data_IF_251858660942
#
_entry.id   IF_251858660942
#
_cell.length_a   1.000
_cell.length_b   1.000
_cell.length_c   1.000
_cell.angle_alpha   90.00
_cell.angle_beta   90.00
_cell.angle_gamma   90.00
#
_symmetry.space_group_name_H-M   'P 1'
#
loop_
_entity.id
_entity.type
_entity.pdbx_description
1 polymer ?
#
# COMPACT_ATOMS: atom_id res chain seq x y z
N UNK A 1 -36.06 -6.74 -95.45
CA UNK A 1 -35.16 -7.33 -94.91
C UNK A 1 -34.23 -6.49 -94.06
N UNK A 2 -34.68 -6.73 -92.55
CA UNK A 2 -34.11 -5.99 -91.33
C UNK A 2 -34.17 -4.83 -91.18
N UNK A 3 -34.88 -4.34 -90.69
CA UNK A 3 -35.38 -2.71 -89.95
C UNK A 3 -34.73 -2.85 -89.00
N UNK A 4 -33.85 -1.82 -88.74
CA UNK A 4 -33.05 -1.33 -87.60
C UNK A 4 -34.01 -0.46 -87.09
N UNK A 5 -34.51 -0.46 -85.64
CA UNK A 5 -34.95 0.60 -84.63
C UNK A 5 -34.30 0.99 -83.95
N UNK A 6 -34.31 2.86 -83.95
CA UNK A 6 -33.42 3.28 -82.46
C UNK A 6 -34.60 3.99 -82.05
N UNK A 7 -34.51 3.09 -80.59
CA UNK A 7 -34.92 3.86 -79.62
C UNK A 7 -34.13 4.85 -78.27
N UNK A 8 -34.63 5.89 -78.43
CA UNK A 8 -34.06 7.74 -77.62
C UNK A 8 -34.93 6.86 -75.93
N UNK A 9 -33.77 7.10 -75.17
CA UNK A 9 -33.44 7.14 -74.10
C UNK A 9 -34.35 8.67 -73.02
N UNK A 10 -35.45 8.37 -72.70
CA UNK A 10 -35.85 9.48 -71.70
C UNK A 10 -35.51 9.52 -70.43
N UNK A 11 -35.05 11.01 -70.09
CA UNK A 11 -34.24 11.00 -68.62
C UNK A 11 -35.64 11.23 -67.99
N UNK A 12 -35.42 10.47 -66.35
CA UNK A 12 -36.53 10.93 -65.80
C UNK A 12 -34.98 11.09 -64.58
N UNK A 13 -35.17 12.79 -63.99
CA UNK A 13 -34.72 13.22 -62.74
C UNK A 13 -35.68 12.46 -61.61
N UNK A 14 -34.75 11.68 -60.91
CA UNK A 14 -34.85 11.80 -59.39
C UNK A 14 -34.44 12.27 -58.55
N UNK A 15 -35.11 13.78 -57.83
CA UNK A 15 -34.68 14.06 -56.64
C UNK A 15 -34.57 12.87 -55.39
N UNK A 16 -33.39 12.76 -55.25
CA UNK A 16 -32.70 12.07 -53.98
C UNK A 16 -32.54 13.22 -52.71
N UNK A 17 -33.51 12.83 -52.01
CA UNK A 17 -33.32 13.91 -50.43
C UNK A 17 -32.26 13.10 -49.80
N UNK A 18 -31.48 13.94 -49.74
CA UNK A 18 -30.36 13.09 -48.85
C UNK A 18 -30.48 13.35 -47.23
N UNK A 19 -31.27 12.50 -46.67
CA UNK A 19 -31.44 11.92 -45.34
C UNK A 19 -30.04 11.87 -44.66
N UNK A 20 -29.53 13.12 -43.91
CA UNK A 20 -28.46 14.30 -42.63
C UNK A 20 -28.62 13.42 -41.65
N UNK A 21 -28.54 11.94 -41.76
CA UNK A 21 -28.55 10.93 -40.28
C UNK A 21 -27.29 11.86 -39.64
N UNK A 22 -27.99 12.78 -38.37
CA UNK A 22 -27.13 13.40 -37.47
C UNK A 22 -27.06 11.97 -36.43
N UNK A 23 -25.37 11.49 -36.76
CA UNK A 23 -25.28 10.51 -35.48
C UNK A 23 -24.94 11.19 -34.02
N UNK A 24 -26.39 11.09 -33.31
CA UNK A 24 -25.91 11.74 -31.75
C UNK A 24 -25.63 10.18 -31.21
N UNK A 25 -23.90 10.83 -31.47
CA UNK A 25 -23.16 9.65 -30.49
C UNK A 25 -23.92 10.02 -29.11
N UNK A 26 -23.52 8.37 -28.41
CA UNK A 26 -24.49 8.65 -26.73
C UNK A 26 -23.64 10.24 -25.78
N UNK A 27 -24.70 10.84 -25.65
CA UNK A 27 -24.39 11.78 -24.69
C UNK A 27 -23.83 10.88 -23.00
N UNK A 28 -23.07 11.03 -22.77
CA UNK A 28 -22.62 10.00 -21.84
C UNK A 28 -23.69 11.25 -20.69
N UNK A 29 -24.54 10.99 -20.08
CA UNK A 29 -25.25 11.72 -19.40
C UNK A 29 -24.23 12.12 -18.16
N UNK A 30 -23.10 12.86 -17.92
CA UNK A 30 -22.45 13.56 -16.99
C UNK A 30 -23.19 13.55 -15.61
N UNK A 31 -23.49 12.93 -14.87
CA UNK A 31 -24.57 13.09 -13.27
C UNK A 31 -23.75 13.77 -13.05
N UNK A 32 -24.67 15.52 -13.24
CA UNK A 32 -24.30 16.62 -12.90
C UNK A 32 -24.54 16.62 -11.29
N UNK A 33 -23.54 16.30 -10.17
CA UNK A 33 -23.85 16.32 -8.82
C UNK A 33 -24.43 17.63 -8.41
N UNK A 34 -24.14 18.82 -9.03
CA UNK A 34 -24.75 19.93 -8.90
C UNK A 34 -25.92 20.44 -8.67
N UNK A 35 -27.40 19.40 -8.99
CA UNK A 35 -28.66 19.44 -9.49
C UNK A 35 -29.14 18.64 -8.44
N UNK A 36 -28.21 18.00 -7.38
CA UNK A 36 -28.79 17.38 -5.98
C UNK A 36 -28.78 17.87 -4.74
N UNK A 37 -30.33 18.11 -4.42
CA UNK A 37 -30.38 18.67 -3.28
C UNK A 37 -29.10 18.08 -2.13
N UNK A 38 -29.07 17.07 -1.83
CA UNK A 38 -28.14 16.65 -0.45
C UNK A 38 -26.85 17.08 -1.49
N UNK A 39 -26.37 17.50 -2.65
CA UNK A 39 -24.84 18.24 -2.74
C UNK A 39 -25.36 19.67 -2.39
N UNK A 40 -26.84 20.21 -2.85
CA UNK A 40 -26.59 21.76 -2.14
C UNK A 40 -26.55 21.95 -1.03
N UNK A 41 -26.93 20.77 0.02
CA UNK A 41 -26.89 21.24 1.60
C UNK A 41 -25.64 20.99 1.70
N UNK A 42 -24.82 20.03 1.19
CA UNK A 42 -23.70 19.69 1.52
C UNK A 42 -22.68 21.15 1.56
N UNK A 43 -22.80 21.35 0.42
CA UNK A 43 -21.75 22.96 -0.08
C UNK A 43 -22.26 24.16 1.24
N UNK A 44 -23.32 24.26 1.30
CA UNK A 44 -23.97 25.36 2.06
C UNK A 44 -23.50 24.86 3.77
N UNK A 45 -23.94 23.77 3.81
CA UNK A 45 -23.32 23.48 5.34
C UNK A 45 -21.51 23.30 5.47
N UNK A 46 -20.80 22.92 4.54
CA UNK A 46 -19.22 23.18 5.00
C UNK A 46 -19.23 24.78 4.31
N UNK A 47 -19.46 25.58 3.30
CA UNK A 47 -19.14 26.99 3.34
C UNK A 47 -19.60 27.60 4.31
N UNK A 48 -20.78 27.58 5.01
CA UNK A 48 -21.03 28.25 6.39
C UNK A 48 -20.00 28.16 7.41
N UNK A 49 -19.74 26.44 7.74
CA UNK A 49 -18.53 26.22 8.58
C UNK A 49 -17.31 26.66 8.27
N UNK A 50 -16.67 27.03 7.06
CA UNK A 50 -15.43 26.83 7.17
C UNK A 50 -15.50 28.29 6.57
N UNK A 51 -15.86 29.23 6.18
CA UNK A 51 -16.20 30.60 5.51
C UNK A 51 -15.46 30.53 4.17
N UNK A 52 -16.05 29.17 3.63
CA UNK A 52 -15.61 29.06 1.92
C UNK A 52 -16.84 30.18 1.24
N UNK A 53 -16.47 30.26 0.20
CA UNK A 53 -17.48 30.75 -1.13
C UNK A 53 -18.21 29.65 -1.78
N UNK A 54 -19.43 29.43 -1.81
CA UNK A 54 -19.72 28.25 -2.46
C UNK A 54 -19.55 28.49 -4.02
N UNK A 55 -19.36 29.54 -4.61
CA UNK A 55 -19.63 29.66 -6.22
C UNK A 55 -18.20 28.81 -6.65
N UNK A 56 -16.62 28.71 -6.01
CA UNK A 56 -15.78 28.08 -6.44
C UNK A 56 -16.42 26.10 -6.10
N UNK A 57 -17.14 25.99 -5.55
CA UNK A 57 -17.23 24.49 -4.91
C UNK A 57 -18.16 23.97 -5.64
N UNK A 58 -19.58 24.87 -6.33
CA UNK A 58 -19.99 24.40 -7.41
C UNK A 58 -19.39 24.36 -8.34
N UNK A 59 -18.38 25.06 -9.07
CA UNK A 59 -17.77 25.27 -10.21
C UNK A 59 -16.62 24.12 -10.46
N UNK A 60 -16.02 23.41 -8.83
CA UNK A 60 -15.17 22.01 -8.86
C UNK A 60 -16.44 21.05 -9.19
N UNK A 61 -17.61 21.06 -8.51
CA UNK A 61 -18.27 20.20 -8.52
C UNK A 61 -19.46 19.39 -9.73
N UNK A 62 -19.42 20.65 -10.90
CA UNK A 62 -20.06 20.67 -11.76
C UNK A 62 -18.64 19.98 -12.95
N UNK A 63 -17.75 19.69 -12.50
CA UNK A 63 -16.77 19.39 -13.50
C UNK A 63 -16.51 17.84 -12.75
N UNK A 64 -16.87 17.25 -11.63
CA UNK A 64 -16.52 16.13 -11.25
C UNK A 64 -17.43 15.07 -12.00
N UNK A 65 -16.86 13.78 -12.12
CA UNK A 65 -17.43 13.18 -13.45
C UNK A 65 -17.93 12.06 -11.89
N UNK A 66 -19.24 11.58 -12.01
CA UNK A 66 -19.85 10.12 -11.20
C UNK A 66 -18.75 8.96 -11.82
N UNK A 67 -17.88 8.26 -11.17
CA UNK A 67 -16.97 6.94 -10.73
C UNK A 67 -17.67 5.74 -10.81
N UNK A 68 -18.57 4.91 -11.44
CA UNK A 68 -19.29 4.10 -10.56
C UNK A 68 -18.21 2.71 -10.06
N UNK A 69 -16.74 2.85 -11.12
CA UNK A 69 -15.84 1.66 -10.42
C UNK A 69 -15.19 2.31 -9.13
N UNK A 70 -15.31 3.11 -8.44
CA UNK A 70 -14.62 3.34 -7.16
C UNK A 70 -15.87 2.78 -6.31
N UNK A 71 -16.91 2.57 -6.47
CA UNK A 71 -18.29 2.17 -5.84
C UNK A 71 -18.02 0.56 -5.95
N UNK A 72 -17.43 0.05 -6.89
CA UNK A 72 -17.09 -1.15 -7.07
C UNK A 72 -15.61 -1.57 -6.13
N UNK A 73 -14.83 -0.85 -6.36
CA UNK A 73 -13.56 -1.34 -5.64
C UNK A 73 -13.46 -0.96 -4.11
N UNK A 74 -14.85 -0.10 -3.77
CA UNK A 74 -14.89 0.04 -2.26
C UNK A 74 -15.68 -0.41 -1.41
N UNK A 75 -16.44 -1.56 -2.26
CA UNK A 75 -17.47 -2.52 -1.50
C UNK A 75 -16.46 -3.94 -1.25
N UNK A 76 -17.02 -4.62 -0.23
CA UNK A 76 -16.29 -6.13 0.51
C UNK A 76 -16.45 -6.68 -0.47
N UNK A 77 -15.23 -7.23 -0.58
CA UNK A 77 -15.66 -8.76 -1.59
C UNK A 77 -17.12 -9.93 -1.11
N UNK A 78 -17.76 -9.93 -2.30
CA UNK A 78 -18.77 -10.91 -1.54
C UNK A 78 -18.29 -12.13 -1.29
N UNK A 79 -17.13 -12.54 -1.60
CA UNK A 79 -16.90 -13.73 -0.52
C UNK A 79 -15.63 -13.49 0.12
N UNK A 80 -15.41 -13.41 1.69
CA UNK A 80 -14.59 -13.14 2.40
C UNK A 80 -13.66 -14.55 1.99
N UNK A 81 -12.24 -14.06 1.21
CA UNK A 81 -11.17 -14.84 0.67
C UNK A 81 -10.77 -15.66 2.52
N UNK A 82 -10.23 -16.53 2.06
CA UNK A 82 -9.21 -16.89 3.53
C UNK A 82 -8.31 -15.98 3.97
N UNK A 83 -8.10 -16.04 5.03
CA UNK A 83 -6.96 -15.03 4.89
C UNK A 83 -5.74 -15.86 5.23
N UNK A 84 -4.78 -15.43 4.91
CA UNK A 84 -3.62 -15.81 4.80
C UNK A 84 -2.40 -14.96 4.40
N UNK A 85 -1.36 -14.79 5.82
CA UNK A 85 -0.22 -13.79 5.73
C UNK A 85 0.60 -14.07 4.74
N UNK A 86 0.94 -15.26 4.65
CA UNK A 86 2.33 -16.15 3.29
C UNK A 86 1.32 -14.61 2.14
N UNK A 87 0.04 -14.72 1.58
CA UNK A 87 -0.21 -14.51 0.16
C UNK A 87 0.03 -13.08 0.49
N UNK A 88 -0.29 -12.51 1.25
CA UNK A 88 -0.87 -11.45 2.22
C UNK A 88 0.77 -10.67 2.06
N UNK A 89 1.92 -11.22 2.39
CA UNK A 89 3.11 -10.48 2.24
C UNK A 89 4.12 -11.02 0.95
N UNK A 90 3.53 -11.93 0.53
CA UNK A 90 3.95 -11.91 -0.13
C UNK A 90 4.51 -11.00 -1.61
N UNK A 91 2.93 -9.96 -1.70
CA UNK A 91 2.87 -8.78 -2.42
C UNK A 91 3.83 -7.59 -1.81
N UNK A 92 4.16 -7.77 -1.04
CA UNK A 92 5.51 -6.76 -0.71
C UNK A 92 6.87 -6.71 -0.30
N UNK A 93 7.07 -8.59 -0.29
CA UNK A 93 8.14 -8.49 0.16
C UNK A 93 9.19 -9.01 -1.41
N UNK A 94 8.68 -8.98 -2.48
CA UNK A 94 9.18 -9.00 -3.73
C UNK A 94 10.17 -8.89 -3.55
N UNK A 95 11.03 -9.13 -5.19
CA UNK A 95 12.17 -8.35 -6.00
C UNK A 95 12.19 -6.61 -6.20
N UNK A 96 10.72 -6.57 -6.58
CA UNK A 96 10.28 -5.07 -6.85
C UNK A 96 10.38 -4.21 -5.60
N UNK A 97 10.36 -4.89 -4.74
CA UNK A 97 9.89 -3.60 -3.34
C UNK A 97 11.50 -3.60 -2.41
N UNK A 98 11.97 -4.54 -2.45
CA UNK A 98 13.24 -4.58 -2.25
C UNK A 98 14.45 -3.62 -2.36
N UNK A 99 14.51 -4.24 -4.07
CA UNK A 99 15.58 -3.29 -5.10
C UNK A 99 14.92 -1.63 -4.90
N UNK A 100 13.43 -1.59 -5.23
CA UNK A 100 13.17 -0.18 -5.14
C UNK A 100 13.01 0.20 -3.81
N UNK A 101 13.40 -0.36 -3.00
CA UNK A 101 13.81 0.00 -1.68
C UNK A 101 14.97 0.65 -1.05
N UNK A 102 15.74 0.21 -1.47
CA UNK A 102 17.21 -0.02 -1.16
C UNK A 102 17.68 1.14 -2.05
N UNK A 103 17.10 1.39 -3.97
CA UNK A 103 17.12 2.37 -4.18
C UNK A 103 16.82 3.66 -3.59
N UNK A 104 15.76 3.83 -3.59
CA UNK A 104 15.28 4.72 -2.89
C UNK A 104 16.21 5.25 -1.21
N UNK A 105 16.58 4.37 -0.73
CA UNK A 105 17.22 4.74 0.24
C UNK A 105 18.44 5.53 0.23
N UNK A 106 19.30 5.27 -0.85
CA UNK A 106 20.32 5.92 -1.47
C UNK A 106 20.22 7.08 -2.29
N UNK A 107 18.98 7.08 -2.89
CA UNK A 107 18.09 8.46 -3.32
C UNK A 107 18.34 9.54 -2.06
N UNK A 108 17.46 9.31 -1.25
CA UNK A 108 16.72 9.88 -0.33
C UNK A 108 17.68 9.81 1.53
N UNK A 109 19.14 9.27 1.47
CA UNK A 109 19.69 8.93 2.26
C UNK A 109 19.46 10.03 3.02
N UNK A 110 19.85 11.23 2.88
CA UNK A 110 19.81 13.06 3.89
C UNK A 110 18.76 13.04 4.48
N UNK A 111 17.82 13.04 3.54
CA UNK A 111 16.25 13.26 4.08
C UNK A 111 15.97 12.12 4.94
N UNK A 112 16.05 11.27 4.39
CA UNK A 112 15.57 9.54 5.74
C UNK A 112 15.79 10.29 7.04
N UNK A 113 17.54 10.73 6.99
CA UNK A 113 18.35 10.53 8.18
C UNK A 113 17.86 11.89 8.98
N UNK A 114 17.22 12.96 7.95
CA UNK A 114 17.19 14.04 8.58
C UNK A 114 15.64 14.10 9.42
N UNK A 115 14.81 13.12 9.12
CA UNK A 115 13.53 12.78 9.29
C UNK A 115 13.69 11.65 10.78
N UNK A 116 14.52 10.78 10.73
CA UNK A 116 14.94 10.09 12.02
C UNK A 116 15.37 10.89 13.04
N UNK A 117 15.93 11.64 12.71
CA UNK A 117 16.63 12.54 13.78
C UNK A 117 15.52 13.61 14.28
N UNK A 118 14.93 13.83 13.35
CA UNK A 118 13.91 15.03 13.84
C UNK A 118 12.54 14.03 14.23
N UNK A 119 12.02 13.24 13.94
CA UNK A 119 10.95 12.42 14.71
C UNK A 119 11.13 11.32 15.42
N UNK A 120 12.23 10.69 15.68
CA UNK A 120 12.89 9.26 15.79
C UNK A 120 11.88 8.65 15.48
N UNK A 121 12.02 8.39 14.01
CA UNK A 121 11.36 7.35 13.24
C UNK A 121 12.39 6.65 12.15
N UNK A 122 12.81 5.58 12.73
CA UNK A 122 13.88 4.86 11.81
C UNK A 122 13.59 4.60 10.09
N UNK A 123 14.87 5.18 9.34
CA UNK A 123 14.79 5.61 8.14
C UNK A 123 13.78 4.14 7.61
N UNK A 124 14.26 2.92 7.40
CA UNK A 124 13.66 1.84 7.15
C UNK A 124 12.07 1.77 7.67
N UNK A 125 11.82 2.24 8.56
CA UNK A 125 10.24 2.39 8.48
C UNK A 125 9.61 2.88 7.91
N UNK A 126 10.47 4.10 7.23
CA UNK A 126 9.38 5.25 6.59
C UNK A 126 9.72 4.68 5.18
N UNK A 127 10.78 3.90 4.80
CA UNK A 127 11.16 3.34 3.58
C UNK A 127 9.46 1.91 3.51
N UNK A 128 9.53 1.30 4.61
CA UNK A 128 8.59 0.05 4.83
C UNK A 128 7.26 0.96 4.19
N UNK A 129 6.55 2.09 4.86
CA UNK A 129 5.47 2.70 4.57
C UNK A 129 5.64 3.09 3.08
N UNK A 130 6.48 3.80 2.75
CA UNK A 130 6.34 4.35 1.03
C UNK A 130 6.45 2.89 0.66
N UNK A 131 6.76 1.80 0.54
CA UNK A 131 6.89 0.69 -0.40
C UNK A 131 5.89 0.06 -0.20
N UNK A 132 5.13 0.02 0.85
CA UNK A 132 3.62 -1.01 0.89
C UNK A 132 2.97 -0.36 0.07
N UNK A 133 2.84 1.21 0.21
CA UNK A 133 1.92 2.02 0.18
C UNK A 133 1.73 2.53 -1.81
N UNK A 134 2.95 2.83 -2.11
CA UNK A 134 2.96 3.27 -3.87
C UNK A 134 4.05 2.58 -4.33
N UNK A 135 5.00 1.80 -3.94
CA UNK A 135 6.24 0.90 -4.34
C UNK A 135 7.28 2.38 -4.55
N UNK A 136 7.19 3.22 -3.73
CA UNK A 136 8.52 4.56 -3.77
C UNK A 136 7.81 5.04 -4.90
N UNK A 137 6.57 5.52 -4.49
CA UNK A 137 5.71 6.75 -5.38
C UNK A 137 5.48 5.89 -7.26
N UNK A 138 5.92 4.42 -7.59
CA UNK A 138 5.32 4.37 -8.90
C UNK A 138 3.78 3.98 -9.14
N UNK A 139 2.79 3.88 -8.37
CA UNK A 139 1.52 4.05 -7.68
C UNK A 139 0.93 4.56 -7.03
N UNK A 140 1.22 5.65 -7.20
CA UNK A 140 0.59 6.50 -6.48
C UNK A 140 -0.99 6.73 -6.79
N UNK A 141 -1.89 5.86 -7.69
CA UNK A 141 -3.15 5.47 -8.04
C UNK A 141 -3.52 6.47 -9.47
N UNK A 142 -4.46 6.58 -9.81
CA UNK A 142 -5.14 7.33 -11.29
C UNK A 142 -6.51 7.89 -11.34
N UNK A 143 -7.20 8.03 -9.94
CA UNK A 143 -8.58 8.62 -9.84
C UNK A 143 -8.39 10.14 -9.58
N UNK A 144 -8.98 10.78 -10.47
CA UNK A 144 -8.87 12.32 -10.35
C UNK A 144 -9.80 12.54 -8.30
N UNK A 145 -9.32 13.09 -7.92
CA UNK A 145 -9.38 12.28 -5.83
C UNK A 145 -11.15 13.11 -5.92
N UNK A 146 -11.69 14.11 -6.51
CA UNK A 146 -12.38 15.35 -6.51
C UNK A 146 -13.56 14.24 -6.74
N UNK A 147 -13.43 14.13 -7.94
CA UNK A 147 -14.50 12.86 -8.75
C UNK A 147 -14.88 11.40 -8.34
N UNK A 148 -13.50 10.75 -7.27
CA UNK A 148 -13.78 9.25 -6.31
C UNK A 148 -14.27 9.86 -5.30
N UNK A 149 -14.01 11.23 -4.65
CA UNK A 149 -14.71 11.65 -3.13
C UNK A 149 -15.97 11.74 -3.12
N UNK A 150 -16.54 12.50 -4.41
CA UNK A 150 -17.92 13.05 -4.11
C UNK A 150 -18.65 11.92 -4.95
N UNK A 151 -18.12 10.88 -5.87
CA UNK A 151 -18.84 9.93 -6.17
C UNK A 151 -19.48 8.86 -4.43
N UNK A 152 -18.13 8.80 -4.12
CA UNK A 152 -18.08 7.78 -2.64
C UNK A 152 -19.35 8.78 -1.74
N UNK A 153 -18.98 9.86 -1.56
CA UNK A 153 -19.46 11.08 -0.63
C UNK A 153 -21.04 10.70 -0.73
N UNK A 154 -21.19 10.84 -1.89
CA UNK A 154 -22.93 11.14 -2.27
C UNK A 154 -23.66 9.31 -2.72
N UNK A 155 -22.89 8.52 -3.34
CA UNK A 155 -23.41 7.16 -4.18
C UNK A 155 -22.92 6.01 -3.30
N UNK A 156 -22.82 6.20 -1.68
CA UNK A 156 -21.95 5.09 -1.08
C UNK A 156 -22.55 5.18 -0.02
N UNK A 157 -23.62 4.99 0.98
CA UNK A 157 -24.14 5.40 1.94
C UNK A 157 -23.53 4.46 3.00
N UNK A 158 -22.77 3.30 2.65
CA UNK A 158 -21.94 2.73 4.07
C UNK A 158 -21.01 3.45 4.65
N UNK A 159 -20.52 4.63 4.50
CA UNK A 159 -19.25 5.55 4.68
C UNK A 159 -19.63 6.59 4.09
N UNK A 160 -20.72 7.25 3.43
CA UNK A 160 -20.85 8.77 2.96
C UNK A 160 -20.41 9.67 3.53
N UNK A 161 -20.54 9.49 5.52
CA UNK A 161 -19.97 10.64 6.54
C UNK A 161 -18.84 10.59 6.37
N UNK A 162 -17.79 9.12 5.74
CA UNK A 162 -16.56 9.88 5.94
C UNK A 162 -16.03 10.76 4.55
N UNK A 163 -16.45 10.04 3.73
CA UNK A 163 -16.14 10.81 2.24
C UNK A 163 -16.62 11.84 2.26
N UNK A 164 -17.94 12.39 2.43
CA UNK A 164 -18.28 13.88 2.68
C UNK A 164 -17.24 14.63 3.73
N UNK A 165 -16.90 14.17 4.72
CA UNK A 165 -15.35 14.54 5.59
C UNK A 165 -14.14 14.78 4.91
N UNK A 166 -14.06 13.70 4.12
CA UNK A 166 -12.99 14.18 3.54
C UNK A 166 -12.52 14.71 2.04
N UNK A 167 -13.89 14.80 1.79
CA UNK A 167 -14.67 16.04 0.07
C UNK A 167 -13.90 16.80 0.84
N UNK A 168 -15.01 17.93 1.96
CA UNK A 168 -14.64 18.79 3.03
C UNK A 168 -13.22 19.35 2.73
N UNK A 169 -12.66 18.37 3.11
CA UNK A 169 -11.27 18.37 3.78
C UNK A 169 -9.96 18.82 2.39
N UNK A 170 -10.67 17.97 1.45
CA UNK A 170 -10.31 18.28 -0.45
C UNK A 170 -10.03 19.84 -0.26
N UNK A 171 -11.39 20.53 -0.51
CA UNK A 171 -11.54 21.76 -0.51
C UNK A 171 -10.87 22.78 0.28
N UNK A 172 -10.69 22.35 1.34
CA UNK A 172 -9.86 23.62 2.47
C UNK A 172 -8.12 22.92 2.60
N UNK A 173 -7.98 21.63 1.56
CA UNK A 173 -6.50 21.63 1.23
C UNK A 173 -6.53 22.58 0.10
N UNK A 174 -7.22 22.18 -0.97
CA UNK A 174 -6.74 22.80 -2.09
C UNK A 174 -7.14 24.12 -2.50
N UNK A 175 -7.88 25.46 -1.37
CA UNK A 175 -7.76 26.82 -0.70
C UNK A 175 -5.95 27.00 0.07
N UNK A 176 -6.30 26.21 0.92
CA UNK A 176 -4.51 25.92 1.97
C UNK A 176 -3.83 26.29 0.70
N UNK A 177 -3.79 25.03 0.05
CA UNK A 177 -2.48 25.22 -1.21
C UNK A 177 -2.42 26.05 -2.63
N UNK A 178 -3.49 26.59 -2.70
CA UNK A 178 -3.87 27.62 -4.06
C UNK A 178 -4.00 26.45 -4.79
N UNK A 179 -4.36 25.48 -5.15
CA UNK A 179 -4.49 24.72 -6.04
C UNK A 179 -6.12 24.53 -6.38
N UNK A 180 -6.04 24.21 -8.00
CA UNK A 180 -7.49 23.16 -8.55
C UNK A 180 -7.84 22.27 -7.82
N UNK A 181 -8.95 21.61 -6.69
CA UNK A 181 -9.42 20.61 -6.10
C UNK A 181 -9.47 19.37 -7.30
N UNK A 182 -10.15 19.28 -8.78
CA UNK A 182 -9.47 18.82 -9.68
C UNK A 182 -8.20 18.27 -9.83
N UNK A 183 -7.32 19.00 -9.66
CA UNK A 183 -5.82 18.64 -9.88
C UNK A 183 -5.42 17.68 -8.89
N UNK A 184 -5.79 17.14 -8.14
CA UNK A 184 -5.39 15.78 -7.00
C UNK A 184 -5.85 14.65 -7.71
N UNK A 185 -4.82 13.53 -8.11
CA UNK A 185 -5.03 12.40 -8.38
C UNK A 185 -4.66 11.29 -7.44
N UNK A 186 -5.00 10.33 -7.11
CA UNK A 186 -4.73 9.53 -6.05
C UNK A 186 -5.65 8.44 -6.50
N UNK A 187 -6.13 7.57 -4.58
CA UNK A 187 -6.52 6.07 -4.97
C UNK A 187 -8.03 6.35 -5.58
N UNK A 188 -8.48 5.03 -6.13
CA UNK A 188 -10.40 5.11 -6.09
C UNK A 188 -10.76 5.07 -4.71
N UNK A 189 -9.87 5.40 -3.42
CA UNK A 189 -10.79 5.95 -2.03
C UNK A 189 -10.20 7.13 -1.79
N UNK A 190 -9.48 7.97 -3.00
CA UNK A 190 -9.07 9.31 -2.41
C UNK A 190 -7.86 9.58 -1.16
N UNK A 191 -7.29 8.89 -1.60
CA UNK A 191 -5.69 9.03 -0.83
C UNK A 191 -4.69 9.31 -2.15
N UNK A 192 -4.16 10.39 -1.58
CA UNK A 192 -2.77 11.31 -2.45
C UNK A 192 -1.58 10.50 -2.34
N UNK A 193 -0.94 10.75 -3.72
CA UNK A 193 0.43 10.59 -3.92
C UNK A 193 1.05 9.98 -3.03
N UNK A 194 2.37 9.94 -2.86
CA UNK A 194 3.43 8.96 -2.16
C UNK A 194 2.95 8.66 -1.21
N UNK A 195 2.44 9.04 -0.09
CA UNK A 195 2.10 8.21 1.30
C UNK A 195 0.91 7.89 1.32
N UNK A 196 0.09 8.22 -0.19
CA UNK A 196 -1.36 7.70 0.36
C UNK A 196 -2.20 8.47 1.24
N UNK A 197 -1.83 9.72 1.55
CA UNK A 197 -2.82 10.30 2.89
C UNK A 197 -3.92 10.92 2.15
N UNK A 198 -4.66 10.46 2.75
CA UNK A 198 -6.30 11.40 2.72
C UNK A 198 -6.25 12.59 3.00
N UNK A 199 -7.08 13.55 2.12
CA UNK A 199 -6.92 15.03 2.18
C UNK A 199 -6.92 15.51 4.33
N UNK A 200 -8.07 15.39 4.68
CA UNK A 200 -7.87 15.32 6.19
C UNK A 200 -6.55 15.04 6.83
N UNK A 201 -6.02 13.92 6.28
CA UNK A 201 -4.34 13.35 7.04
C UNK A 201 -3.26 14.31 6.42
N UNK A 202 -3.50 15.09 4.80
CA UNK A 202 -2.57 16.01 4.60
C UNK A 202 -2.94 17.13 5.55
N UNK A 203 -3.85 17.38 5.56
CA UNK A 203 -3.96 19.23 5.86
C UNK A 203 -3.38 18.86 7.57
N UNK A 204 -3.55 17.93 8.53
CA UNK A 204 -3.23 17.62 9.87
C UNK A 204 -2.05 17.24 9.86
N UNK A 205 -0.89 16.51 9.36
CA UNK A 205 -0.03 15.86 9.36
C UNK A 205 1.23 16.16 8.13
N UNK A 206 0.80 16.77 6.63
CA UNK A 206 2.02 16.89 5.94
C UNK A 206 2.60 18.13 6.76
N UNK A 207 3.89 17.74 6.07
CA UNK A 207 5.36 18.89 6.22
C UNK A 207 5.51 19.28 4.91
N UNK A 208 5.87 20.36 4.56
CA UNK A 208 6.79 20.75 3.69
C UNK A 208 8.63 20.41 3.85
N UNK A 209 8.85 19.91 3.40
CA UNK A 209 10.27 19.02 4.27
C UNK A 209 11.58 19.57 3.33
N UNK A 210 11.55 19.82 2.91
CA UNK A 210 12.61 20.28 2.04
C UNK A 210 12.59 22.12 1.98
N UNK A 211 11.57 22.79 2.42
CA UNK A 211 10.81 24.49 2.56
C UNK A 211 11.39 25.25 1.82
N UNK A 212 10.57 24.02 0.39
CA UNK A 212 10.70 25.34 -0.49
C UNK A 212 8.91 25.91 -0.65
N UNK A 213 8.03 25.56 0.10
CA UNK A 213 6.85 26.60 0.76
C UNK A 213 5.67 25.65 0.14
N UNK A 214 5.97 24.81 -0.40
CA UNK A 214 4.72 23.70 -0.99
C UNK A 214 4.82 22.44 -0.28
N UNK A 215 3.95 21.79 -0.12
CA UNK A 215 3.67 20.16 0.18
C UNK A 215 3.44 19.24 -0.96
N UNK A 216 4.72 18.63 -1.48
CA UNK A 216 4.45 18.21 -3.15
C UNK A 216 4.72 16.55 -2.51
N UNK A 217 3.51 16.03 -2.70
CA UNK A 217 3.23 14.54 -2.79
C UNK A 217 3.24 14.02 -4.22
N UNK A 218 3.26 14.46 -5.43
CA UNK A 218 3.31 14.04 -6.91
C UNK A 218 4.54 13.81 -7.46
N UNK A 219 5.64 14.45 -7.24
CA UNK A 219 6.79 14.62 -8.47
C UNK A 219 8.10 14.06 -7.42
N UNK A 220 8.22 14.45 -5.92
CA UNK A 220 9.01 13.95 -5.16
C UNK A 220 9.12 12.97 -3.87
N UNK A 221 9.06 12.47 -3.56
CA UNK A 221 9.56 11.86 -2.03
C UNK A 221 10.01 12.41 -0.87
N UNK A 222 10.37 13.60 -0.93
CA UNK A 222 10.87 14.52 0.35
C UNK A 222 9.68 14.85 0.97
N UNK A 223 8.90 15.46 0.82
CA UNK A 223 7.78 15.99 1.93
C UNK A 223 7.04 14.66 2.07
N UNK A 224 7.01 13.50 1.32
CA UNK A 224 6.63 12.62 1.78
C UNK A 224 7.13 11.78 2.92
N UNK A 225 8.44 11.88 2.56
CA UNK A 225 9.22 11.22 3.90
C UNK A 225 9.01 11.69 5.47
N UNK A 226 8.86 13.34 5.32
CA UNK A 226 9.01 13.53 6.23
C UNK A 226 7.81 13.73 6.93
N UNK A 227 6.70 13.68 6.16
CA UNK A 227 5.09 13.76 6.52
C UNK A 227 4.97 12.32 7.09
N UNK A 228 5.39 11.18 6.51
CA UNK A 228 5.22 9.93 7.28
C UNK A 228 5.64 10.14 8.04
N UNK A 229 6.84 10.28 8.46
CA UNK A 229 7.53 10.31 9.46
C UNK A 229 7.12 11.39 11.09
N UNK A 230 6.47 12.24 10.64
CA UNK A 230 5.71 13.12 11.39
C UNK A 230 4.42 12.80 11.71
N UNK A 231 3.64 11.77 10.80
CA UNK A 231 1.93 11.34 11.10
C UNK A 231 2.42 10.13 12.03
N UNK A 232 3.32 9.39 11.93
CA UNK A 232 3.71 8.15 13.13
C UNK A 232 4.59 8.97 14.36
N UNK A 233 5.42 9.74 14.49
CA UNK A 233 5.44 10.91 15.34
C UNK A 233 4.26 11.15 16.35
N UNK A 234 3.02 12.11 15.53
CA UNK A 234 1.89 12.40 16.12
C UNK A 234 1.18 11.25 16.88
N UNK A 235 1.02 10.12 16.33
CA UNK A 235 0.67 8.75 16.58
C UNK A 235 1.39 7.79 17.68
N UNK A 236 2.27 8.86 18.25
CA UNK A 236 2.86 8.23 19.62
C UNK A 236 3.78 6.84 19.11
N UNK A 237 4.96 7.15 17.62
CA UNK A 237 5.91 7.07 18.02
C UNK A 237 7.13 7.18 19.30
N UNK A 238 7.73 5.88 19.82
CA UNK A 238 8.69 6.17 20.32
C UNK A 238 9.90 5.74 20.34
N UNK A 239 10.85 6.75 20.01
CA UNK A 239 12.28 6.62 19.40
C UNK A 239 12.61 5.68 20.30
N UNK A 240 13.60 4.75 19.39
CA UNK A 240 14.23 3.25 20.13
C UNK A 240 13.55 2.40 20.56
N UNK A 241 12.46 2.38 20.81
CA UNK A 241 11.21 1.37 21.53
C UNK A 241 11.05 -0.03 19.94
N UNK A 242 10.77 -0.67 20.89
CA UNK A 242 10.62 -2.03 19.95
C UNK A 242 9.42 -1.77 18.61
N UNK A 243 9.65 -2.21 17.65
CA UNK A 243 8.24 -2.59 16.74
C UNK A 243 7.27 -3.79 17.20
N UNK A 244 7.58 -5.06 17.17
CA UNK A 244 7.26 -6.11 17.12
C UNK A 244 8.43 -7.02 17.57
N UNK A 245 8.08 -8.38 18.08
CA UNK A 245 9.05 -9.47 18.68
C UNK A 245 7.93 -10.72 18.51
N UNK A 246 8.88 -11.20 18.09
CA UNK A 246 8.40 -12.73 17.23
C UNK A 246 8.24 -13.74 18.30
N UNK A 247 7.22 -14.11 18.89
CA UNK A 247 6.98 -14.88 20.21
C UNK A 247 6.29 -16.55 19.95
N UNK A 248 6.71 -17.68 20.75
CA UNK A 248 5.98 -18.92 20.62
C UNK A 248 5.12 -18.95 21.31
N UNK A 249 4.24 -20.08 21.30
CA UNK A 249 3.02 -20.50 22.55
C UNK A 249 3.56 -21.58 23.33
N UNK A 250 3.79 -21.68 24.92
CA UNK A 250 3.78 -22.70 25.38
C UNK A 250 2.78 -23.64 25.28
N UNK A 251 2.85 -24.84 25.36
CA UNK A 251 1.47 -25.99 25.09
C UNK A 251 0.11 -25.90 25.95
N UNK A 252 -0.68 -26.26 25.57
CA UNK A 252 -1.77 -26.31 25.82
C UNK A 252 -2.54 -24.40 26.14
N UNK A 253 -1.79 -23.38 25.54
CA UNK A 253 -2.17 -22.19 25.66
C UNK A 253 -2.87 -21.47 24.49
N UNK A 254 -4.29 -21.07 25.10
CA UNK A 254 -5.08 -20.51 24.44
C UNK A 254 -4.90 -19.35 24.28
N UNK A 255 -4.70 -18.49 22.90
CA UNK A 255 -4.40 -17.43 22.55
C UNK A 255 -5.73 -16.50 22.53
N UNK A 256 -6.59 -17.17 22.16
CA UNK A 256 -7.71 -16.33 21.71
C UNK A 256 -8.05 -15.60 22.53
N UNK A 257 -8.15 -15.18 24.05
CA UNK A 257 -8.30 -14.27 24.85
C UNK A 257 -7.15 -13.37 24.81
N UNK A 258 -6.07 -13.12 24.48
CA UNK A 258 -5.33 -12.32 23.94
C UNK A 258 -4.78 -11.31 23.26
N UNK A 259 -5.66 -12.31 21.66
CA UNK A 259 -6.12 -11.58 20.34
C UNK A 259 -7.22 -10.68 20.10
N UNK A 260 -7.96 -11.28 21.14
CA UNK A 260 -9.68 -10.44 21.43
C UNK A 260 -9.30 -9.13 22.47
N UNK A 261 -8.18 -9.11 23.33
CA UNK A 261 -8.21 -7.82 23.52
C UNK A 261 -7.61 -6.58 22.60
N UNK A 262 -7.54 -6.97 21.24
CA UNK A 262 -7.76 -6.12 20.10
C UNK A 262 -6.42 -5.40 19.74
N UNK A 263 -6.24 -5.02 19.20
CA UNK A 263 -5.39 -4.39 18.29
C UNK A 263 -3.90 -3.19 18.94
N UNK A 264 -4.79 -2.52 19.85
CA UNK A 264 -4.04 -1.11 21.02
C UNK A 264 -3.43 -2.24 22.16
N UNK A 265 -1.92 -2.01 22.40
CA UNK A 265 -1.37 -2.50 23.41
C UNK A 265 -1.95 -2.80 24.75
N UNK A 266 -2.16 -3.43 25.62
CA UNK A 266 -3.20 -3.64 26.68
C UNK A 266 -2.91 -4.22 27.46
N UNK A 267 -1.66 -5.59 27.32
CA UNK A 267 -1.12 -7.24 27.45
C UNK A 267 0.03 -6.10 28.29
N UNK A 268 0.32 -6.47 29.66
CA UNK A 268 1.46 -6.88 30.50
C UNK A 268 2.53 -7.64 30.32
N UNK A 269 3.59 -7.58 30.32
CA UNK A 269 4.43 -8.80 29.99
C UNK A 269 4.26 -9.99 31.04
N UNK A 270 4.04 -9.55 32.26
CA UNK A 270 3.68 -10.74 33.50
C UNK A 270 2.10 -11.39 32.91
N UNK A 271 0.93 -10.95 32.49
CA UNK A 271 0.05 -11.40 32.08
C UNK A 271 0.22 -12.39 31.08
N UNK A 272 1.36 -11.77 29.95
CA UNK A 272 1.59 -12.75 28.83
C UNK A 272 2.70 -13.49 28.90
N UNK A 273 3.46 -13.80 29.90
CA UNK A 273 4.30 -14.69 30.60
C UNK A 273 3.77 -16.19 31.51
N UNK A 274 2.35 -14.95 32.25
CA UNK A 274 1.74 -16.13 33.05
C UNK A 274 0.64 -16.94 31.48
N UNK A 275 0.16 -16.16 31.09
CA UNK A 275 -0.56 -16.96 29.67
C UNK A 275 0.38 -17.95 28.75
N UNK A 276 1.48 -18.19 29.41
CA UNK A 276 2.09 -19.18 28.29
C UNK A 276 2.57 -18.66 27.04
N UNK A 277 2.76 -17.14 26.78
CA UNK A 277 3.52 -16.51 26.01
C UNK A 277 5.06 -16.54 26.35
N UNK A 278 5.43 -16.76 25.24
CA UNK A 278 7.28 -17.25 25.56
C UNK A 278 8.28 -16.45 24.43
N UNK A 279 8.88 -15.12 24.67
CA UNK A 279 10.36 -15.57 23.82
C UNK A 279 10.87 -16.40 22.89
N UNK A 280 11.10 -16.25 21.67
CA UNK A 280 11.92 -17.45 20.73
C UNK A 280 13.72 -17.45 21.72
N UNK A 281 14.21 -15.76 21.52
CA UNK A 281 15.27 -16.34 22.09
C UNK A 281 15.45 -15.02 23.53
N UNK A 282 16.17 -15.46 24.17
CA UNK A 282 16.59 -14.40 25.16
C UNK A 282 15.32 -13.64 26.25
N UNK A 283 14.77 -12.95 26.14
CA UNK A 283 13.98 -12.22 27.41
C UNK A 283 13.24 -11.41 26.45
N UNK A 284 11.70 -11.01 26.57
CA UNK A 284 10.81 -10.12 26.21
C UNK A 284 11.62 -8.78 26.38
N UNK A 285 11.40 -7.57 25.35
CA UNK A 285 11.86 -6.58 25.70
C UNK A 285 10.83 -5.61 26.83
N UNK A 286 11.58 -4.90 27.65
CA UNK A 286 11.23 -4.13 28.92
C UNK A 286 10.51 -2.78 28.36
N UNK A 287 9.15 -2.41 26.95
CA UNK A 287 8.73 -1.91 26.42
C UNK A 287 7.27 -1.60 26.41
N UNK A 288 7.14 -1.87 28.19
CA UNK A 288 5.88 -1.75 28.29
C UNK A 288 4.83 -3.10 28.06
N UNK A 289 3.71 -2.21 27.66
CA UNK A 289 2.23 -3.42 27.25
C UNK A 289 2.33 -3.59 25.41
N UNK A 290 2.50 -4.63 25.31
CA UNK A 290 1.78 -5.52 24.11
C UNK A 290 0.87 -5.77 23.93
N UNK A 291 0.15 -6.11 22.47
CA UNK A 291 -0.73 -6.78 22.00
C UNK A 291 -0.14 -8.10 21.24
N UNK A 292 -1.23 -9.05 21.50
CA UNK A 292 -0.66 -10.30 20.68
C UNK A 292 -0.99 -10.34 19.17
N UNK A 293 -0.71 -10.33 18.28
CA UNK A 293 -0.71 -10.32 16.57
C UNK A 293 -0.74 -11.47 15.76
N UNK A 294 -1.73 -12.19 15.94
CA UNK A 294 -1.70 -13.68 14.91
C UNK A 294 -2.02 -13.02 13.86
N UNK A 295 -0.71 -14.41 13.04
CA UNK A 295 -0.48 -13.94 11.50
C UNK A 295 -0.79 -15.84 10.88
N UNK A 296 -1.92 -15.64 10.20
CA UNK A 296 -3.12 -17.28 10.23
C UNK A 296 -2.19 -17.24 8.82
N UNK A 297 -1.87 -18.77 8.57
CA UNK A 297 -2.06 -19.17 7.34
C UNK A 297 -2.55 -20.49 7.14
N UNK A 298 -3.32 -20.94 6.07
CA UNK A 298 -4.10 -21.97 6.02
C UNK A 298 -3.09 -23.74 5.64
N UNK A 299 -3.12 -23.80 6.73
CA UNK A 299 -2.25 -25.60 6.33
C UNK A 299 -0.73 -25.35 7.13
N UNK A 300 -0.52 -24.48 7.59
CA UNK A 300 0.64 -24.53 8.16
C UNK A 300 0.22 -23.76 9.72
N UNK A 301 1.69 -23.66 10.33
CA UNK A 301 1.14 -23.30 11.91
C UNK A 301 1.50 -21.39 11.61
N UNK A 302 0.21 -21.35 12.74
CA UNK A 302 0.28 -19.78 13.17
C UNK A 302 1.21 -18.94 13.32
N UNK A 303 2.15 -17.77 13.03
CA UNK A 303 3.17 -17.07 13.51
C UNK A 303 2.77 -16.52 14.53
N UNK A 304 3.12 -16.08 15.87
CA UNK A 304 2.65 -15.23 16.94
C UNK A 304 3.36 -14.58 17.14
N UNK A 305 3.30 -12.88 16.91
CA UNK A 305 3.92 -11.77 17.54
C UNK A 305 3.51 -10.84 18.83
N UNK A 306 3.86 -9.87 19.44
CA UNK A 306 4.12 -9.12 20.52
C UNK A 306 4.02 -8.23 19.32
N UNK A 307 3.20 -7.07 19.42
CA UNK A 307 3.18 -5.73 18.58
C UNK A 307 3.26 -4.35 19.93
N UNK A 308 4.12 -3.75 19.76
CA UNK A 308 4.22 -2.78 21.03
C UNK A 308 3.83 -1.27 20.23
N UNK A 309 4.05 -0.20 21.09
CA UNK A 309 3.87 1.24 20.89
C UNK A 309 4.08 1.54 19.17
N UNK A 310 5.09 1.19 18.97
CA UNK A 310 5.53 1.47 17.85
C UNK A 310 4.64 0.84 16.53
N UNK A 311 4.10 -0.45 17.16
CA UNK A 311 3.60 -0.98 15.85
C UNK A 311 2.54 -0.47 15.93
N UNK A 312 1.80 -0.34 16.88
CA UNK A 312 0.18 0.09 17.29
C UNK A 312 0.32 1.79 16.80
N UNK A 313 1.34 2.21 16.51
CA UNK A 313 1.63 3.88 15.45
C UNK A 313 1.63 3.25 14.05
N UNK A 314 2.21 2.38 13.85
CA UNK A 314 1.99 2.37 12.16
C UNK A 314 0.84 1.33 11.80
N UNK A 315 0.03 1.04 12.40
CA UNK A 315 -1.45 0.69 12.62
C UNK A 315 -2.68 1.72 12.33
N UNK A 316 -1.88 3.13 12.54
CA UNK A 316 -2.85 3.98 12.71
C UNK A 316 -2.94 4.32 11.46
N UNK A 317 -1.89 4.03 10.53
CA UNK A 317 -1.98 4.21 8.80
C UNK A 317 -3.59 3.48 8.34
N UNK A 318 -2.85 2.66 8.42
CA UNK A 318 -4.28 1.16 8.40
C UNK A 318 -4.46 0.02 9.72
N UNK A 319 -5.56 0.25 9.51
CA UNK A 319 -5.86 -0.25 11.03
C UNK A 319 -6.31 -2.22 10.72
N UNK A 320 -4.86 -2.71 10.38
CA UNK A 320 -4.80 -4.12 9.80
C UNK A 320 -3.58 -4.42 10.12
N UNK A 321 -3.13 -5.97 11.36
CA UNK A 321 -2.13 -5.97 11.78
C UNK A 321 -1.51 -6.79 10.74
N UNK A 322 -1.80 -7.38 9.12
CA UNK A 322 -1.33 -7.60 8.38
C UNK A 322 -0.97 -6.57 7.61
N UNK A 323 -1.16 -5.30 7.44
CA UNK A 323 -0.25 -4.15 7.26
C UNK A 323 0.77 -3.73 7.87
N UNK A 324 0.16 -3.34 9.39
CA UNK A 324 1.53 -3.52 9.83
C UNK A 324 3.18 -4.36 10.18
N UNK A 325 2.71 -5.73 9.97
CA UNK A 325 3.94 -6.74 9.92
C UNK A 325 4.01 -6.65 8.50
N UNK A 326 3.53 -5.82 7.47
CA UNK A 326 4.56 -6.23 6.53
C UNK A 326 4.95 -5.11 5.94
N UNK A 327 4.93 -3.70 6.69
CA UNK A 327 6.14 -2.79 6.91
C UNK A 327 6.67 -2.82 7.57
N UNK A 328 6.70 -3.51 8.72
CA UNK A 328 7.66 -3.48 9.63
C UNK A 328 8.57 -4.69 8.88
N UNK A 329 8.25 -5.90 8.03
CA UNK A 329 9.42 -7.19 7.63
C UNK A 329 9.55 -6.66 6.57
N UNK A 330 9.42 -5.67 5.95
CA UNK A 330 9.75 -5.05 5.00
C UNK A 330 10.70 -4.10 5.06
N UNK A 331 10.72 -3.52 6.17
CA UNK A 331 11.98 -2.26 6.83
C UNK A 331 12.94 -2.90 7.67
N UNK A 332 12.34 -4.08 8.08
CA UNK A 332 13.69 -5.02 8.77
C UNK A 332 14.67 -5.86 7.53
N UNK A 333 14.11 -6.25 6.15
CA UNK A 333 14.71 -6.38 4.88
C UNK A 333 15.82 -5.38 4.68
N UNK A 334 14.85 -4.47 4.57
CA UNK A 334 15.57 -3.30 3.91
C UNK A 334 16.67 -3.04 4.44
N UNK A 335 16.56 -2.47 6.23
CA UNK A 335 17.64 -2.57 6.75
C UNK A 335 19.34 -3.70 7.01
N UNK A 336 18.80 -4.38 6.93
CA UNK A 336 19.64 -5.72 7.16
C UNK A 336 20.21 -5.69 5.49
N UNK A 337 19.67 -5.45 4.48
CA UNK A 337 20.41 -5.47 3.00
C UNK A 337 21.46 -4.60 3.04
N UNK A 338 20.55 -3.30 3.42
CA UNK A 338 21.53 -1.81 3.31
C UNK A 338 22.82 -2.40 4.53
N UNK A 339 22.52 -3.16 5.68
CA UNK A 339 23.69 -3.07 6.47
C UNK A 339 24.76 -3.88 6.16
N UNK A 340 24.13 -4.99 5.69
CA UNK A 340 25.40 -6.22 4.94
C UNK A 340 25.73 -6.03 3.84
N UNK A 341 25.27 -4.73 3.36
CA UNK A 341 26.09 -4.49 1.78
C UNK A 341 27.28 -3.40 2.23
N UNK A 342 27.14 -2.98 3.70
CA UNK A 342 28.05 -2.35 3.90
C UNK A 342 29.48 -3.01 4.54
N UNK A 343 29.17 -4.05 4.78
CA UNK A 343 30.27 -5.02 5.70
C UNK A 343 31.10 -5.92 4.33
N UNK A 344 30.39 -5.96 2.89
CA UNK A 344 30.87 -7.11 1.66
C UNK A 344 31.65 -6.18 1.18
N UNK A 345 32.18 -4.92 1.13
CA UNK A 345 33.03 -3.96 0.67
C UNK A 345 34.34 -3.96 1.33
N UNK A 346 34.55 -4.94 2.02
CA UNK A 346 35.80 -5.14 2.98
C UNK A 346 36.29 -6.60 2.49
N UNK A 347 36.67 -7.34 1.86
CA UNK A 347 37.42 -8.30 1.73
C UNK A 347 37.07 -8.89 0.79
N UNK A 348 37.79 -8.91 -0.70
CA UNK A 348 37.96 -8.97 -1.90
C UNK A 348 39.51 -10.01 -1.73
N UNK A 349 39.54 -11.54 -1.07
CA UNK A 349 40.40 -11.81 -0.68
C UNK A 349 40.53 -12.51 -2.20
N UNK A 350 42.40 -12.58 -2.44
CA UNK A 350 42.84 -12.85 -3.86
C UNK A 350 42.45 -14.18 -3.69
N UNK A 351 42.12 -14.97 -4.91
CA UNK A 351 42.39 -16.45 -4.82
C UNK A 351 43.67 -17.38 -5.42
N UNK A 352 44.09 -18.20 -4.27
CA UNK A 352 45.08 -18.50 -4.17
C UNK A 352 45.44 -19.59 -5.36
N UNK A 353 46.84 -19.62 -6.17
CA UNK A 353 47.18 -20.45 -7.18
C UNK A 353 46.89 -21.91 -7.16
N UNK A 354 45.60 -22.46 -7.89
CA UNK A 354 45.76 -23.99 -8.07
C UNK A 354 46.80 -24.62 -8.23
N UNK A 355 47.37 -25.24 -7.22
CA UNK A 355 48.42 -26.17 -7.96
C UNK A 355 48.05 -27.26 -8.96
N UNK A 356 48.81 -26.99 -10.40
CA UNK A 356 48.26 -27.73 -11.39
C UNK A 356 48.83 -29.61 -10.37
N UNK A 357 48.15 -30.27 -10.69
CA UNK A 357 48.89 -31.99 -10.79
C UNK A 357 49.04 -32.38 -11.68
N UNK A 358 50.08 -32.93 -12.30
CA UNK A 358 50.71 -33.77 -13.35
C UNK A 358 49.71 -34.97 -13.67
N UNK A 359 50.45 -35.41 -14.29
CA UNK A 359 49.74 -36.75 -15.15
C UNK A 359 50.99 -38.21 -14.89
N UNK A 360 50.04 -39.19 -14.94
CA UNK A 360 51.11 -40.33 -14.84
C UNK A 360 50.70 -41.67 -14.11
N UNK A 361 50.29 -42.63 -14.63
CA UNK A 361 50.70 -43.74 -14.91
C UNK A 361 49.32 -45.23 -14.85
N UNK A 362 49.38 -45.74 -15.78
CA UNK A 362 48.57 -46.46 -16.62
C UNK A 362 48.44 -47.64 -15.43
N UNK A 363 47.66 -48.74 -15.91
CA UNK A 363 47.27 -50.06 -15.95
C UNK A 363 46.70 -51.20 -14.27
N UNK A 364 45.34 -51.95 -14.84
CA UNK A 364 45.51 -53.05 -14.10
C UNK A 364 43.79 -53.21 -13.78
N UNK A 365 43.45 -54.24 -14.99
CA UNK A 365 42.21 -54.85 -15.25
C UNK A 365 42.18 -55.90 -14.31
N UNK A 366 40.68 -57.16 -14.51
CA UNK A 366 40.08 -57.21 -13.47
C UNK A 366 40.13 -58.57 -12.54
N UNK A 367 39.60 -58.93 -11.79
CA UNK A 367 39.39 -60.25 -11.48
C UNK A 367 37.65 -60.29 -10.86
N UNK A 368 37.33 -61.24 -11.31
CA UNK A 368 35.68 -62.08 -11.04
C UNK A 368 36.26 -62.64 -9.41
N UNK A 369 34.89 -62.42 -9.08
CA UNK A 369 34.11 -63.91 -8.39
C UNK A 369 33.27 -64.07 -7.55
N UNK A 370 32.28 -64.50 -7.47
CA UNK A 370 31.00 -64.92 -7.50
C UNK A 370 30.60 -65.30 -5.99
N UNK A 371 29.20 -65.59 -6.28
CA UNK A 371 28.37 -65.21 -4.55
C UNK A 371 28.14 -66.55 -3.67
N UNK A 372 28.08 -66.02 -2.14
CA UNK A 372 27.30 -67.32 -1.39
C UNK A 372 26.50 -66.48 -0.62
N UNK A 373 24.85 -68.10 -0.53
CA UNK A 373 23.60 -67.71 -0.31
C UNK A 373 23.94 -67.52 1.73
N UNK A 374 22.80 -67.22 1.89
CA UNK A 374 21.72 -68.13 2.70
C UNK A 374 22.16 -68.55 4.04
N UNK A 375 21.46 -67.76 5.19
CA UNK A 375 20.95 -68.56 6.09
C UNK A 375 20.09 -67.39 7.12
N UNK A 376 18.60 -67.64 7.14
CA UNK A 376 17.46 -67.42 8.13
C UNK A 376 18.01 -68.69 9.25
N UNK A 377 17.80 -67.98 10.86
CA UNK A 377 16.25 -68.74 11.12
C UNK A 377 16.16 -68.01 12.30
N UNK A 378 14.44 -68.19 12.75
CA UNK A 378 14.04 -68.21 13.82
C UNK A 378 14.30 -68.18 15.02
N UNK A 379 13.83 -67.26 15.94
CA UNK A 379 12.78 -67.49 17.10
C UNK A 379 12.52 -66.22 17.58
#
# INVERSE_FOLDING_TARGET
MKSRTIKTPGSLFRLGAAFLALALGPICAHADFTTREDVSAFVEEIAARNGLDTAPIYVALSRADHIPRVIELIKPPAKRGVRSWHRYRSQFLGRTHIEGGLEAWGRYEKELRQAEKQYGVPQEIILGILGVETIFGRNTGKFETLSALATLAFDYPPRAELFRGELESLFLLAREQKRDPSSYIGSYAGAIGWPQFLPSSIRRFAVDFDGDGKIDFDSNGVDAIGSIANYLHKHGWVAGAPVAVRVRLAPGTNPAPLIEAGIEPSLSEARLLEAGIRPLTGSLPAAGEATLVDLETPGVDTEYWLGYRNFYAITRYNRSNFYAMAVFQLADTLRTLHDGGSTAKTKTAKPAPTRKASPGAKTGKPSKATPKKKQTPKK
#
